data_IF_756012822621
#
_entry.id   IF_756012822621
#
_cell.length_a   1.000
_cell.length_b   1.000
_cell.length_c   1.000
_cell.angle_alpha   90.00
_cell.angle_beta   90.00
_cell.angle_gamma   90.00
#
_symmetry.space_group_name_H-M   'P 1'
#
loop_
_entity.id
_entity.type
_entity.pdbx_description
1 polymer ?
#
# COMPACT_ATOMS: atom_id res chain seq x y z
N UNK A 1 2.86 -5.92 24.12
CA UNK A 1 1.68 -6.56 23.31
C UNK A 1 2.64 -6.02 22.02
N UNK A 2 2.63 -7.08 21.28
CA UNK A 2 2.76 -6.96 19.52
C UNK A 2 1.37 -6.50 18.69
N UNK A 3 1.35 -5.44 18.73
CA UNK A 3 -0.11 -5.02 17.60
C UNK A 3 0.92 -4.79 16.57
N UNK A 4 1.19 -6.07 16.23
CA UNK A 4 1.46 -6.67 14.92
C UNK A 4 0.37 -6.27 13.68
N UNK A 5 0.22 -5.56 12.86
CA UNK A 5 -0.32 -5.21 11.59
C UNK A 5 -1.12 -6.72 11.38
N UNK A 6 -2.38 -6.20 11.18
CA UNK A 6 -3.40 -7.20 11.35
C UNK A 6 -3.25 -7.32 9.54
N UNK A 7 -2.79 -8.64 8.80
CA UNK A 7 -2.77 -9.05 7.46
C UNK A 7 -4.52 -8.63 7.02
N UNK A 8 -4.98 -7.54 6.16
CA UNK A 8 -6.39 -8.42 5.84
C UNK A 8 -5.87 -7.64 4.07
N UNK A 9 -5.52 -8.53 3.25
CA UNK A 9 -5.66 -7.94 1.86
C UNK A 9 -6.30 -7.04 1.37
N UNK A 10 -8.06 -6.96 1.34
CA UNK A 10 -8.82 -5.94 1.47
C UNK A 10 -8.33 -4.67 2.00
N UNK A 11 -7.80 -4.38 3.04
CA UNK A 11 -7.50 -3.52 3.61
C UNK A 11 -6.70 -2.55 3.04
N UNK A 12 -5.64 -3.69 2.45
CA UNK A 12 -3.92 -3.12 1.93
C UNK A 12 -3.99 -2.62 1.09
N UNK A 13 -5.41 -3.28 -0.12
CA UNK A 13 -5.58 -2.43 -1.56
C UNK A 13 -6.41 -1.28 -1.45
N UNK A 14 -7.64 -1.18 -0.29
CA UNK A 14 -8.05 0.01 0.15
C UNK A 14 -6.90 1.83 0.52
N UNK A 15 -5.93 0.92 1.26
CA UNK A 15 -5.30 1.63 1.89
C UNK A 15 -4.58 2.27 0.90
N UNK A 16 -3.71 1.19 -0.29
CA UNK A 16 -2.76 1.68 -1.53
C UNK A 16 -4.10 2.35 -2.35
N UNK A 17 -4.70 1.79 -2.41
CA UNK A 17 -6.03 3.01 -3.38
C UNK A 17 -6.32 4.57 -3.18
N UNK A 18 -6.51 4.68 -1.53
CA UNK A 18 -6.73 5.85 -0.79
C UNK A 18 -5.02 6.53 -1.24
N UNK A 19 -3.93 5.71 -1.43
CA UNK A 19 -2.77 7.02 -1.44
C UNK A 19 -2.49 7.41 -2.83
N UNK A 20 -2.96 6.86 -3.47
CA UNK A 20 -3.14 7.21 -5.48
C UNK A 20 -3.76 7.80 -5.21
N UNK A 21 -5.07 8.03 -4.74
CA UNK A 21 -5.39 9.38 -4.66
C UNK A 21 -5.35 10.29 -3.91
N UNK A 22 -4.70 10.40 -2.73
CA UNK A 22 -3.88 11.51 -2.15
C UNK A 22 -2.98 11.65 -3.15
N UNK A 23 -2.15 11.09 -3.31
CA UNK A 23 -1.00 11.09 -4.77
C UNK A 23 -1.53 12.41 -5.87
N UNK A 24 -2.59 12.06 -6.10
CA UNK A 24 -3.18 12.76 -7.17
C UNK A 24 -3.14 14.11 -6.70
N UNK A 25 -4.55 14.25 -5.64
CA UNK A 25 -4.44 15.38 -5.21
C UNK A 25 -3.37 16.15 -4.88
N UNK A 26 -2.20 15.84 -4.56
CA UNK A 26 -0.78 16.42 -4.14
C UNK A 26 -0.33 16.97 -5.32
N UNK A 27 -0.21 15.94 -6.25
CA UNK A 27 -0.14 16.51 -7.58
C UNK A 27 -0.75 17.75 -8.40
N UNK A 28 -2.48 17.44 -7.68
CA UNK A 28 -3.15 18.92 -8.30
C UNK A 28 -2.87 20.08 -7.49
N UNK A 29 -2.60 20.19 -6.32
CA UNK A 29 -1.87 20.98 -5.22
C UNK A 29 -0.66 21.72 -6.04
N UNK A 30 0.18 20.29 -6.27
CA UNK A 30 1.67 21.00 -7.01
C UNK A 30 1.25 21.99 -8.07
N UNK A 31 0.63 21.07 -8.94
CA UNK A 31 0.56 22.08 -10.22
C UNK A 31 -0.04 23.86 -9.85
N UNK A 32 -1.41 23.43 -8.74
CA UNK A 32 -2.07 25.06 -8.73
C UNK A 32 -1.18 25.82 -8.13
N UNK A 33 0.06 25.59 -7.01
CA UNK A 33 1.20 26.47 -6.65
C UNK A 33 1.99 27.18 -7.26
N UNK A 34 2.13 26.29 -8.55
CA UNK A 34 2.99 26.62 -9.54
C UNK A 34 2.79 27.80 -10.58
N UNK A 35 1.48 28.02 -10.35
CA UNK A 35 0.40 28.89 -11.28
C UNK A 35 0.20 30.50 -10.11
N UNK A 36 0.28 30.50 -8.86
CA UNK A 36 0.82 31.31 -8.28
C UNK A 36 1.64 31.68 -7.94
N UNK A 37 2.01 33.28 -8.52
CA UNK A 37 3.03 34.19 -8.59
C UNK A 37 2.81 35.39 -8.09
N UNK A 38 3.53 36.36 -7.17
CA UNK A 38 3.46 37.24 -7.09
C UNK A 38 4.40 38.52 -7.37
N UNK A 39 4.22 39.55 -8.17
CA UNK A 39 4.92 40.43 -8.60
C UNK A 39 4.30 41.76 -7.53
N UNK A 40 6.10 42.81 -7.50
CA UNK A 40 6.05 43.64 -6.95
C UNK A 40 5.41 45.12 -7.27
N UNK A 41 4.97 44.95 -8.94
CA UNK A 41 3.83 46.08 -9.37
C UNK A 41 2.40 45.79 -8.41
N UNK A 42 2.42 44.97 -8.41
CA UNK A 42 0.77 44.31 -7.81
C UNK A 42 0.79 44.92 -6.69
N UNK A 43 1.28 44.55 -5.95
CA UNK A 43 1.39 44.91 -4.45
C UNK A 43 2.24 46.51 -3.80
N UNK A 44 2.24 47.16 -4.46
CA UNK A 44 2.55 48.66 -4.28
C UNK A 44 4.16 48.78 -4.05
N UNK A 45 5.01 47.84 -4.48
CA UNK A 45 6.47 47.76 -5.17
C UNK A 45 6.73 47.16 -3.32
N UNK A 46 6.07 46.11 -2.63
CA UNK A 46 5.95 45.46 -1.56
C UNK A 46 6.87 44.42 -1.56
N UNK A 47 8.29 44.49 -2.10
CA UNK A 47 9.47 43.53 -2.75
C UNK A 47 9.83 42.40 -1.08
N UNK A 48 9.37 42.42 -0.26
CA UNK A 48 9.87 41.55 1.14
C UNK A 48 8.37 40.59 1.12
N UNK A 49 7.54 41.70 1.04
CA UNK A 49 6.37 40.85 1.10
C UNK A 49 5.81 39.83 -0.06
N UNK A 50 6.32 40.09 -1.60
CA UNK A 50 6.37 39.05 -2.37
C UNK A 50 6.91 38.59 -2.43
N UNK A 51 8.64 38.69 -2.06
CA UNK A 51 9.81 37.57 -2.23
C UNK A 51 8.91 36.18 -0.35
N UNK A 52 8.50 36.42 0.36
CA UNK A 52 8.06 35.66 1.17
C UNK A 52 7.00 35.04 0.81
N UNK A 53 5.88 35.46 -0.17
CA UNK A 53 4.99 34.59 -0.69
C UNK A 53 5.43 33.53 -1.81
N UNK A 54 6.37 34.08 -2.53
CA UNK A 54 6.92 33.35 -3.43
C UNK A 54 7.85 32.19 -2.89
N UNK A 55 8.59 32.71 -1.95
CA UNK A 55 9.03 31.74 -1.31
C UNK A 55 8.44 30.70 -0.23
N UNK A 56 7.63 30.79 0.10
CA UNK A 56 6.68 30.16 0.75
C UNK A 56 5.76 29.29 -0.13
N UNK A 57 5.29 29.49 -0.95
CA UNK A 57 4.61 28.85 -2.18
C UNK A 57 5.88 27.64 -2.89
N UNK A 58 7.29 28.48 -3.01
CA UNK A 58 8.50 26.88 -3.32
C UNK A 58 8.59 26.00 -2.79
N UNK A 59 8.19 26.35 -1.31
CA UNK A 59 8.61 25.70 0.13
C UNK A 59 7.31 24.37 0.52
N UNK A 60 6.20 24.98 -0.14
CA UNK A 60 5.02 24.53 0.02
C UNK A 60 4.44 23.41 -1.45
N UNK A 61 5.02 23.53 -2.48
CA UNK A 61 5.47 22.59 -4.00
C UNK A 61 6.02 21.74 -3.58
N UNK A 62 7.45 22.08 -3.05
CA UNK A 62 8.40 20.84 -2.83
C UNK A 62 7.67 20.26 -1.93
N UNK A 63 7.53 20.32 -1.13
CA UNK A 63 6.38 19.54 0.32
C UNK A 63 5.44 18.86 -0.28
N UNK A 64 4.55 19.52 -1.51
CA UNK A 64 3.45 18.57 -1.53
C UNK A 64 3.96 17.46 -2.85
N UNK A 65 4.68 17.73 -3.44
CA UNK A 65 5.22 16.77 -4.58
C UNK A 65 6.08 15.73 -4.03
N UNK A 66 6.97 16.04 -2.76
CA UNK A 66 7.64 14.57 -1.76
C UNK A 66 6.40 14.02 -1.30
N UNK A 67 4.97 14.40 -1.28
CA UNK A 67 3.67 13.94 -0.19
C UNK A 67 3.52 13.14 -1.25
N UNK A 68 3.17 13.63 -2.37
CA UNK A 68 3.02 12.45 -3.62
C UNK A 68 3.53 11.79 -4.24
N UNK A 69 5.21 11.61 -4.52
CA UNK A 69 5.99 10.44 -4.28
C UNK A 69 6.05 9.65 -3.21
N UNK A 70 5.76 9.81 -1.72
CA UNK A 70 5.65 8.89 -0.59
C UNK A 70 4.14 8.23 -0.51
N UNK A 71 3.11 8.95 -1.11
CA UNK A 71 1.89 8.29 -1.66
C UNK A 71 1.53 7.36 -2.47
N UNK A 72 2.02 7.38 -3.75
CA UNK A 72 2.86 6.52 -4.99
C UNK A 72 3.42 5.51 -4.27
N UNK A 73 4.39 5.46 -3.57
CA UNK A 73 5.33 4.38 -3.13
C UNK A 73 4.42 3.48 -1.89
N UNK A 74 3.46 4.12 -0.79
CA UNK A 74 2.46 3.31 0.06
C UNK A 74 1.81 3.03 -1.31
N UNK A 75 1.30 3.93 -1.68
CA UNK A 75 0.23 3.15 -3.14
C UNK A 75 0.57 1.90 -3.43
N UNK A 76 1.61 1.75 -3.97
CA UNK A 76 2.40 0.66 -4.67
C UNK A 76 2.83 -0.79 -3.80
N UNK A 77 3.39 0.23 -2.12
CA UNK A 77 3.61 -1.21 -1.18
C UNK A 77 2.37 -2.28 -0.93
N UNK A 78 0.77 -1.07 -0.64
CA UNK A 78 -0.18 -1.88 0.08
C UNK A 78 -0.41 -3.10 -1.26
N UNK A 79 -0.78 -2.96 -2.53
CA UNK A 79 -0.92 -3.70 -3.90
C UNK A 79 -0.50 -5.12 -3.80
N UNK A 80 1.14 -4.73 -3.65
CA UNK A 80 2.25 -5.53 -3.24
C UNK A 80 1.96 -6.55 -2.29
N UNK A 81 1.89 -5.79 -1.43
CA UNK A 81 1.76 -6.89 0.27
C UNK A 81 0.56 -7.74 0.24
N UNK A 82 -0.69 -7.14 -0.61
CA UNK A 82 -2.15 -7.75 -0.68
C UNK A 82 -1.72 -9.19 -1.45
N UNK A 83 -1.20 -8.98 -2.32
CA UNK A 83 -0.99 -10.36 -3.55
C UNK A 83 0.19 -10.96 -2.87
N UNK A 84 1.48 -10.69 -1.84
CA UNK A 84 2.31 -11.71 -1.53
C UNK A 84 1.52 -12.26 -0.51
N UNK A 85 0.67 -11.81 0.48
CA UNK A 85 -0.30 -12.35 1.30
C UNK A 85 -1.41 -13.28 0.75
N UNK A 86 -1.48 -13.31 -0.19
CA UNK A 86 -2.71 -14.12 -1.13
C UNK A 86 -1.95 -15.42 -1.64
N UNK A 87 -1.27 -15.48 -2.42
CA UNK A 87 0.07 -16.39 -2.79
C UNK A 87 0.39 -17.38 -1.66
N UNK A 88 0.86 -16.96 -0.64
CA UNK A 88 0.87 -17.19 1.25
C UNK A 88 0.12 -18.10 1.65
N UNK A 89 -0.89 -17.51 1.60
CA UNK A 89 -2.55 -18.29 1.63
C UNK A 89 -2.76 -19.02 0.90
N UNK A 90 -2.74 -18.96 -0.27
CA UNK A 90 -2.99 -19.94 -1.10
C UNK A 90 -1.97 -21.29 -1.33
N UNK A 91 -0.77 -20.83 -0.89
CA UNK A 91 0.38 -21.99 -0.60
C UNK A 91 -0.16 -22.83 0.40
N UNK A 92 -0.34 -21.97 1.55
CA UNK A 92 -0.46 -22.96 2.50
C UNK A 92 -1.97 -23.59 2.28
N UNK A 93 -2.95 -23.31 2.27
CA UNK A 93 -3.84 -24.10 1.86
C UNK A 93 -3.68 -25.34 1.24
N UNK A 94 -2.68 -25.09 0.02
CA UNK A 94 -2.55 -26.47 -0.75
C UNK A 94 -1.43 -27.10 -0.12
N UNK A 95 -0.67 -26.83 0.90
CA UNK A 95 -0.08 -27.32 1.39
C UNK A 95 -0.82 -28.02 2.57
N UNK A 96 -1.57 -27.76 2.93
CA UNK A 96 -2.67 -28.12 4.36
C UNK A 96 -3.64 -29.41 3.79
N UNK A 97 -3.92 -29.07 2.57
CA UNK A 97 -4.98 -30.10 1.20
C UNK A 97 -3.87 -31.30 1.28
N UNK A 98 -2.55 -31.27 0.79
CA UNK A 98 -1.46 -32.24 0.52
C UNK A 98 -1.39 -33.06 1.99
N UNK A 99 -1.12 -32.53 2.77
CA UNK A 99 -1.26 -33.10 4.19
C UNK A 99 -1.66 -33.82 3.91
N UNK A 100 -3.32 -33.74 4.16
CA UNK A 100 -4.51 -34.02 4.62
C UNK A 100 -4.76 -35.62 3.54
N UNK A 101 -4.09 -35.54 2.49
CA UNK A 101 -4.84 -36.20 1.25
C UNK A 101 -3.70 -37.60 1.85
N UNK A 102 -2.40 -37.06 1.96
CA UNK A 102 -1.39 -37.78 2.29
C UNK A 102 -2.03 -38.46 3.73
N UNK A 103 -1.97 -38.03 5.13
CA UNK A 103 -2.78 -38.24 5.75
C UNK A 103 -4.15 -39.62 5.40
N UNK A 104 -4.87 -39.37 4.68
CA UNK A 104 -6.17 -40.12 4.70
C UNK A 104 -5.53 -41.50 3.80
N UNK A 105 -4.49 -41.03 2.74
CA UNK A 105 -4.10 -42.12 1.93
C UNK A 105 -3.72 -43.50 2.96
N UNK A 106 -2.66 -42.52 3.93
CA UNK A 106 -2.09 -43.56 5.19
C UNK A 106 -3.05 -44.41 6.10
N UNK A 107 -4.13 -43.63 6.33
CA UNK A 107 -4.86 -44.22 7.28
C UNK A 107 -5.79 -45.54 6.36
N UNK A 108 -6.45 -45.05 5.56
CA UNK A 108 -7.23 -45.92 4.21
C UNK A 108 -5.92 -47.39 4.46
N UNK A 109 -4.70 -47.25 3.88
CA UNK A 109 -3.72 -48.34 3.68
C UNK A 109 -3.38 -48.91 5.16
N UNK A 110 -3.65 -48.59 6.24
CA UNK A 110 -3.14 -49.33 7.62
C UNK A 110 -4.63 -49.78 7.86
N UNK A 111 -5.51 -49.36 7.83
CA UNK A 111 -7.01 -50.10 7.64
C UNK A 111 -7.06 -51.45 6.69
N UNK A 112 -7.27 -51.21 5.35
CA UNK A 112 -6.64 -52.00 4.49
C UNK A 112 -5.94 -53.23 5.13
N UNK A 113 -4.08 -52.96 5.16
CA UNK A 113 -4.22 -53.79 5.99
C UNK A 113 -4.01 -54.76 7.08
N UNK A 114 -4.71 -53.94 8.37
CA UNK A 114 -5.26 -54.70 9.03
C UNK A 114 -6.54 -55.69 8.46
N UNK A 115 -7.26 -55.25 7.85
CA UNK A 115 -8.63 -56.30 7.51
C UNK A 115 -7.99 -57.40 6.94
N UNK A 116 -6.79 -57.05 5.95
CA UNK A 116 -6.08 -58.35 5.40
C UNK A 116 -5.50 -59.21 6.49
N UNK A 117 -5.09 -58.57 7.24
CA UNK A 117 -4.35 -59.47 8.57
C UNK A 117 -5.52 -60.07 9.45
N UNK A 118 -6.48 -59.99 9.15
CA UNK A 118 -7.51 -60.95 9.93
C UNK A 118 -8.07 -60.24 11.45
N UNK A 119 -7.64 -58.99 11.60
CA UNK A 119 -8.55 -58.25 12.73
C UNK A 119 -9.83 -57.50 12.37
#
# INVERSE_FOLDING_TARGET
MSEGLEYLPESLRAGGQGSYTASDEADGAHAYLRTVSADAGSFGGADTFVNAVNGTRDTQARGVNRAAEGRDDIGASGYQSAAIGEDVDAASNSAVTAAGDAGATGVTGVLGQRIADGI
#
